data_IF_068057795715
#
_entry.id   IF_068057795715
#
_cell.length_a   1.000
_cell.length_b   1.000
_cell.length_c   1.000
_cell.angle_alpha   90.00
_cell.angle_beta   90.00
_cell.angle_gamma   90.00
#
_symmetry.space_group_name_H-M   'P 1'
#
loop_
_entity.id
_entity.type
_entity.pdbx_description
1 polymer ?
#
# COMPACT_ATOMS: atom_id res chain seq x y z
N UNK A 1 11.47 -19.29 -6.07
CA UNK A 1 11.68 -17.16 -5.21
C UNK A 1 11.00 -17.28 -6.28
N UNK A 2 9.91 -16.45 -5.83
CA UNK A 2 8.72 -15.98 -6.18
C UNK A 2 9.06 -14.48 -6.10
N UNK A 3 9.85 -14.25 -7.52
CA UNK A 3 10.26 -12.66 -7.69
C UNK A 3 8.95 -11.52 -7.56
N UNK A 4 7.71 -11.95 -7.40
CA UNK A 4 6.97 -11.29 -8.07
C UNK A 4 6.45 -10.20 -6.40
N UNK A 5 6.43 -11.34 -5.55
CA UNK A 5 5.69 -10.95 -4.23
C UNK A 5 6.34 -10.34 -3.97
N UNK A 6 7.70 -9.97 -3.89
CA UNK A 6 8.58 -8.76 -3.22
C UNK A 6 8.19 -7.58 -3.66
N UNK A 7 7.77 -7.07 -4.83
CA UNK A 7 7.86 -6.23 -5.24
C UNK A 7 6.83 -5.20 -4.81
N UNK A 8 5.45 -5.59 -4.73
CA UNK A 8 4.29 -4.56 -3.82
C UNK A 8 4.38 -4.45 -2.49
N UNK A 9 4.86 -5.11 -1.77
CA UNK A 9 5.27 -5.50 0.02
C UNK A 9 6.15 -4.45 -0.23
N UNK A 10 7.34 -4.69 -0.88
CA UNK A 10 8.27 -3.31 -1.05
C UNK A 10 7.30 -1.87 -1.10
N UNK A 11 6.71 -1.73 -2.13
CA UNK A 11 5.66 -0.26 -2.57
C UNK A 11 4.72 0.02 -1.27
N UNK A 12 4.33 -1.13 -0.47
CA UNK A 12 3.70 -0.74 0.74
C UNK A 12 4.57 -0.49 1.82
N UNK A 13 5.55 -0.92 1.89
CA UNK A 13 6.76 -0.62 2.91
C UNK A 13 7.09 1.12 3.17
N UNK A 14 7.52 1.08 1.60
CA UNK A 14 8.02 2.55 1.21
C UNK A 14 6.94 3.88 1.30
N UNK A 15 5.82 3.45 1.04
CA UNK A 15 5.23 4.23 1.66
C UNK A 15 4.46 4.42 3.13
N UNK A 16 4.79 3.41 3.90
CA UNK A 16 4.28 3.23 5.32
C UNK A 16 5.53 4.31 5.91
N UNK A 17 6.87 4.01 5.55
CA UNK A 17 7.95 4.99 5.88
C UNK A 17 7.61 6.25 5.82
N UNK A 18 7.02 6.15 4.52
CA UNK A 18 7.39 8.08 4.04
C UNK A 18 5.92 8.20 4.50
N UNK A 19 4.85 8.03 5.42
CA UNK A 19 3.62 8.32 5.77
C UNK A 19 3.59 8.61 7.40
N UNK A 20 5.34 7.74 8.01
CA UNK A 20 5.38 8.02 9.30
C UNK A 20 6.41 9.55 9.43
N UNK A 21 7.16 9.58 8.67
CA UNK A 21 8.10 10.76 8.64
C UNK A 21 7.62 12.04 8.22
N UNK A 22 6.03 12.05 6.64
CA UNK A 22 5.35 13.04 6.88
C UNK A 22 4.24 13.67 7.67
N UNK A 23 3.72 12.43 8.89
CA UNK A 23 3.29 12.51 10.09
C UNK A 23 3.89 13.08 11.28
N UNK A 24 5.63 13.17 10.89
CA UNK A 24 6.32 13.33 12.26
C UNK A 24 6.51 14.98 11.92
N UNK A 25 6.80 15.45 10.45
CA UNK A 25 7.09 17.01 9.96
C UNK A 25 5.30 17.29 10.32
N UNK A 26 4.66 16.93 10.15
CA UNK A 26 2.94 17.61 9.61
C UNK A 26 2.09 16.81 9.79
N UNK A 27 1.71 16.43 10.90
CA UNK A 27 0.38 15.67 11.22
C UNK A 27 -1.19 16.01 10.35
N UNK A 28 -1.03 16.97 9.81
CA UNK A 28 -2.54 17.79 9.05
C UNK A 28 -2.33 17.97 7.64
N UNK A 29 -0.66 17.55 7.78
CA UNK A 29 -0.19 18.35 6.24
C UNK A 29 -0.86 17.52 4.96
N UNK A 30 -1.02 17.91 3.98
CA UNK A 30 -1.13 17.58 2.50
C UNK A 30 -0.41 17.07 1.71
N UNK A 31 0.75 16.31 2.55
CA UNK A 31 1.50 15.40 1.64
C UNK A 31 1.20 14.04 2.51
N UNK A 32 0.77 14.02 4.07
CA UNK A 32 0.72 12.93 4.59
C UNK A 32 -0.72 12.30 3.88
N UNK A 33 -1.97 13.25 3.90
CA UNK A 33 -2.99 12.64 2.77
C UNK A 33 -2.76 12.13 1.53
N UNK A 34 -1.74 13.19 0.67
CA UNK A 34 -1.39 12.18 -0.53
C UNK A 34 -0.86 11.12 -0.43
N UNK A 35 -0.03 10.65 0.51
CA UNK A 35 0.55 9.29 0.76
C UNK A 35 -0.43 8.46 1.24
N UNK A 36 -1.28 8.68 2.25
CA UNK A 36 -1.82 7.40 3.05
C UNK A 36 -3.44 7.31 1.90
N UNK A 37 -3.40 8.01 0.55
CA UNK A 37 -4.50 7.76 -0.49
C UNK A 37 -4.45 6.63 -1.26
N UNK A 38 -2.32 7.14 -1.58
CA UNK A 38 -1.41 5.88 -2.18
C UNK A 38 -1.33 4.87 -2.17
N UNK A 39 -1.28 4.37 -0.69
CA UNK A 39 -1.46 3.58 0.31
C UNK A 39 -2.91 2.96 0.17
N UNK A 40 -3.47 3.16 0.61
CA UNK A 40 -4.81 3.03 0.04
C UNK A 40 -5.51 2.27 -1.29
N UNK A 41 -4.76 3.09 -2.10
CA UNK A 41 -5.22 2.29 -3.24
C UNK A 41 -4.42 1.05 -3.61
N UNK A 42 -2.68 0.80 -3.41
CA UNK A 42 -2.51 -0.04 -3.36
C UNK A 42 -3.17 -1.38 -2.45
N UNK A 43 -3.46 -1.33 -1.37
CA UNK A 43 -3.98 -1.85 -0.46
C UNK A 43 -5.19 -2.37 -0.91
N UNK A 44 -6.23 -1.62 -1.31
CA UNK A 44 -7.65 -2.00 -2.42
C UNK A 44 -6.68 -2.46 -3.22
N UNK A 45 -6.31 -2.66 -4.08
CA UNK A 45 -5.56 -3.33 -5.56
C UNK A 45 -5.48 -4.73 -5.11
N UNK A 46 -4.16 -4.80 -4.01
CA UNK A 46 -3.79 -5.98 -3.94
C UNK A 46 -5.20 -7.09 -2.91
N UNK A 47 -6.00 -6.34 -2.03
CA UNK A 47 -7.20 -7.12 -1.33
C UNK A 47 -8.17 -7.48 -2.76
N UNK A 48 -8.53 -6.61 -3.87
CA UNK A 48 -9.56 -7.24 -4.78
C UNK A 48 -8.99 -8.00 -5.62
N UNK A 49 -7.38 -8.40 -6.00
CA UNK A 49 -6.36 -9.61 -6.68
C UNK A 49 -6.73 -10.86 -5.47
N UNK A 50 -6.13 -10.64 -4.28
CA UNK A 50 -6.84 -11.66 -3.78
C UNK A 50 -8.00 -12.04 -3.52
N UNK A 51 -9.22 -11.26 -3.65
CA UNK A 51 -10.58 -11.85 -3.52
C UNK A 51 -10.62 -13.04 -4.67
N UNK A 52 -10.36 -12.07 -6.19
CA UNK A 52 -10.51 -12.72 -7.66
C UNK A 52 -9.97 -14.39 -7.64
N UNK A 53 -9.05 -14.58 -7.25
CA UNK A 53 -7.77 -15.54 -6.83
C UNK A 53 -8.96 -16.88 -6.38
N UNK A 54 -9.27 -16.19 -5.47
CA UNK A 54 -10.62 -17.04 -4.24
C UNK A 54 -11.80 -17.81 -4.68
N UNK A 55 -12.21 -16.62 -5.66
CA UNK A 55 -13.02 -16.95 -6.56
C UNK A 55 -13.02 -18.34 -7.66
N UNK A 56 -11.79 -18.41 -8.41
CA UNK A 56 -11.32 -18.79 -9.49
C UNK A 56 -11.22 -20.29 -9.09
N UNK A 57 -11.50 -20.53 -7.56
CA UNK A 57 -10.54 -22.08 -6.65
C UNK A 57 -11.71 -22.72 -6.13
N UNK A 58 -13.18 -22.09 -6.11
CA UNK A 58 -13.87 -22.67 -5.78
C UNK A 58 -15.40 -23.18 -6.96
#
# INVERSE_FOLDING_TARGET
>A
MDKKKNTIDEQIEQLRLAMYEAYSRDPSGVELLLISQQLDKILNKEFAEKNRSKEKSS
#
